data_IF_495539713748
#
_entry.id   IF_495539713748
#
_cell.length_a   1.000
_cell.length_b   1.000
_cell.length_c   1.000
_cell.angle_alpha   90.00
_cell.angle_beta   90.00
_cell.angle_gamma   90.00
#
_symmetry.space_group_name_H-M   'P 1'
#
loop_
_entity.id
_entity.type
_entity.pdbx_description
1 polymer ?
#
# COMPACT_ATOMS: atom_id res chain seq x y z
N UNK A 1 -17.65 37.81 8.17
CA UNK A 1 -16.96 35.89 8.04
C UNK A 1 -17.70 35.92 6.07
N UNK A 2 -17.19 35.99 4.80
CA UNK A 2 -17.99 35.75 4.05
C UNK A 2 -18.01 34.02 4.18
N UNK A 3 -19.52 33.27 3.54
CA UNK A 3 -19.23 31.78 3.48
C UNK A 3 -18.36 30.92 3.18
N UNK A 4 -17.35 31.20 2.33
CA UNK A 4 -15.88 31.01 1.39
C UNK A 4 -15.13 30.47 2.76
N UNK A 5 -14.79 31.45 3.98
CA UNK A 5 -14.34 31.68 4.76
C UNK A 5 -14.62 30.25 5.77
N UNK A 6 -15.94 30.01 5.67
CA UNK A 6 -16.10 28.50 6.75
C UNK A 6 -15.88 28.16 6.05
N UNK A 7 -15.84 27.57 4.61
CA UNK A 7 -15.74 26.77 3.70
C UNK A 7 -13.76 25.65 3.98
N UNK A 8 -13.22 26.55 4.16
CA UNK A 8 -11.49 26.51 4.18
C UNK A 8 -11.37 25.99 5.74
N UNK A 9 -12.07 26.12 6.54
CA UNK A 9 -11.69 25.55 8.04
C UNK A 9 -12.04 24.46 8.52
N UNK A 10 -11.89 23.29 9.08
CA UNK A 10 -12.54 22.47 9.59
C UNK A 10 -13.33 22.31 11.06
N UNK A 11 -14.22 21.52 11.53
CA UNK A 11 -14.88 21.95 12.64
C UNK A 11 -14.70 22.29 13.96
N UNK A 12 -13.10 22.55 13.69
CA UNK A 12 -11.86 22.76 14.98
C UNK A 12 -11.60 24.08 14.25
N UNK A 13 -11.65 24.92 13.48
CA UNK A 13 -11.27 26.30 12.60
C UNK A 13 -9.82 25.70 12.69
N UNK A 14 -9.35 24.52 12.51
CA UNK A 14 -8.07 24.49 11.50
C UNK A 14 -8.30 24.48 10.27
N UNK A 15 -7.06 25.25 9.40
CA UNK A 15 -7.08 25.37 7.83
C UNK A 15 -6.91 23.81 7.20
N UNK A 16 -7.38 23.37 6.31
CA UNK A 16 -7.74 22.62 5.72
C UNK A 16 -6.66 22.39 4.71
N UNK A 17 -5.49 21.04 4.91
CA UNK A 17 -4.71 21.23 3.80
C UNK A 17 -4.98 21.09 2.41
N UNK A 18 -4.29 21.43 1.72
CA UNK A 18 -4.41 21.64 -0.13
C UNK A 18 -3.83 20.39 -0.65
N UNK A 19 -4.96 19.22 -0.80
CA UNK A 19 -4.65 18.45 -1.41
C UNK A 19 -5.06 18.39 -2.94
N UNK A 20 -3.93 18.18 -3.83
CA UNK A 20 -3.78 18.02 -5.03
C UNK A 20 -4.82 16.57 -5.93
N UNK A 21 -5.26 16.77 -6.84
CA UNK A 21 -4.99 15.42 -8.15
C UNK A 21 -4.33 14.51 -7.68
N UNK A 22 -3.26 15.11 -8.63
CA UNK A 22 -1.85 14.54 -8.52
C UNK A 22 -1.91 13.50 -7.12
N UNK A 23 -1.57 14.08 -5.73
CA UNK A 23 -1.78 13.66 -4.80
C UNK A 23 -2.30 12.69 -4.42
N UNK A 24 -3.98 12.90 -4.84
CA UNK A 24 -4.89 11.28 -4.77
C UNK A 24 -4.62 10.68 -5.91
N UNK A 25 -4.22 10.41 -7.37
CA UNK A 25 -3.58 9.88 -8.03
C UNK A 25 -2.72 8.48 -7.25
N UNK A 26 -1.68 9.74 -6.94
CA UNK A 26 -0.31 9.08 -6.67
C UNK A 26 -0.38 8.00 -5.57
N UNK A 27 -1.52 8.40 -4.49
CA UNK A 27 -2.39 7.36 -3.65
C UNK A 27 -2.61 6.17 -4.01
N UNK A 28 -3.14 6.46 -5.41
CA UNK A 28 -4.17 5.42 -5.63
C UNK A 28 -3.43 4.12 -6.38
N UNK A 29 -2.46 4.56 -7.34
CA UNK A 29 -1.01 4.01 -7.92
C UNK A 29 -0.61 2.85 -7.00
N UNK A 30 -0.17 3.70 -5.68
CA UNK A 30 0.35 3.21 -4.55
C UNK A 30 -0.74 2.15 -3.95
N UNK A 31 -1.70 1.96 -3.82
CA UNK A 31 -2.81 1.12 -3.62
C UNK A 31 -3.00 0.26 -4.57
N UNK A 32 -2.99 0.54 -5.76
CA UNK A 32 -2.66 -0.54 -7.11
C UNK A 32 -1.79 -1.60 -6.77
N UNK A 33 -0.81 -1.01 -6.39
CA UNK A 33 0.68 -1.81 -6.12
C UNK A 33 0.61 -2.70 -5.38
N UNK A 34 0.16 -2.44 -4.16
CA UNK A 34 0.01 -3.02 -2.82
C UNK A 34 -1.49 -4.29 -3.01
N UNK A 35 -2.31 -4.00 -4.01
CA UNK A 35 -3.69 -5.04 -3.88
C UNK A 35 -2.73 -6.06 -5.32
N UNK A 36 -2.31 -5.67 -6.09
CA UNK A 36 -1.37 -6.09 -6.72
C UNK A 36 -0.80 -7.74 -6.11
N UNK A 37 -0.39 -7.86 -5.46
CA UNK A 37 -0.11 -8.55 -4.37
C UNK A 37 -0.67 -9.34 -3.60
N UNK A 38 -2.27 -9.44 -4.02
CA UNK A 38 -3.25 -10.50 -3.07
C UNK A 38 -3.33 -11.77 -3.81
N UNK A 39 -3.43 -11.88 -5.00
CA UNK A 39 -3.53 -12.96 -5.87
C UNK A 39 -2.33 -13.66 -5.54
N UNK A 40 -0.83 -13.44 -5.64
CA UNK A 40 0.37 -13.86 -5.39
C UNK A 40 0.54 -14.70 -3.78
N UNK A 41 0.26 -13.86 -2.76
CA UNK A 41 -0.07 -14.04 -1.48
C UNK A 41 -0.77 -15.10 -1.08
N UNK A 42 -2.27 -14.91 -2.03
CA UNK A 42 -2.96 -16.22 -1.59
C UNK A 42 -2.81 -17.59 -1.87
N UNK A 43 -1.98 -17.31 -3.32
CA UNK A 43 -1.11 -19.33 -3.55
C UNK A 43 -0.18 -19.34 -2.97
N UNK A 44 0.44 -18.17 -1.96
CA UNK A 44 1.17 -19.09 -0.66
C UNK A 44 0.98 -19.49 0.36
N UNK A 45 -0.39 -18.50 0.82
CA UNK A 45 -1.13 -18.76 2.03
C UNK A 45 -2.06 -20.38 1.59
N UNK A 46 -2.48 -20.85 0.33
CA UNK A 46 -3.12 -22.23 0.25
C UNK A 46 -1.99 -23.47 0.12
N UNK A 47 -0.88 -23.11 -0.45
CA UNK A 47 0.40 -24.28 -0.28
C UNK A 47 0.22 -24.07 0.86
N UNK A 48 0.49 -23.38 1.92
CA UNK A 48 1.41 -23.25 3.04
C UNK A 48 -0.11 -23.69 4.11
N UNK A 49 -1.16 -23.68 4.01
CA UNK A 49 -2.26 -24.18 4.72
C UNK A 49 -2.92 -25.74 4.57
N UNK A 50 -2.22 -25.92 3.47
CA UNK A 50 -2.75 -27.37 2.81
C UNK A 50 -2.23 -28.69 3.53
N UNK A 51 -3.35 -29.59 4.18
CA UNK A 51 -2.92 -30.41 5.38
C UNK A 51 -2.40 -31.18 4.92
N UNK A 52 -3.16 -31.92 2.99
CA UNK A 52 -2.72 -33.15 2.23
C UNK A 52 -1.90 -32.63 1.58
N UNK A 53 -0.31 -32.96 2.21
CA UNK A 53 1.12 -32.79 1.02
C UNK A 53 1.18 -34.13 0.71
N UNK A 54 1.48 -33.85 -0.71
CA UNK A 54 1.85 -34.91 -1.79
C UNK A 54 3.07 -35.36 -0.87
N UNK A 55 2.95 -36.98 -1.17
CA UNK A 55 3.89 -37.73 -0.80
C UNK A 55 5.86 -37.48 -1.60
N UNK A 56 5.36 -37.16 -2.71
CA UNK A 56 6.61 -37.09 -3.43
C UNK A 56 7.36 -36.05 -2.80
N UNK A 57 8.22 -36.23 -1.74
CA UNK A 57 9.86 -35.52 -1.70
C UNK A 57 10.23 -34.20 -2.44
N UNK A 58 10.24 -34.32 -3.90
CA UNK A 58 11.14 -33.63 -5.11
C UNK A 58 9.97 -32.38 -5.11
N UNK A 59 8.79 -33.10 -4.96
CA UNK A 59 7.30 -31.81 -5.93
C UNK A 59 7.43 -30.97 -4.72
N UNK A 60 7.28 -31.29 -3.68
CA UNK A 60 7.42 -30.32 -2.27
C UNK A 60 8.57 -29.84 -2.64
N UNK A 61 9.98 -30.03 -2.65
CA UNK A 61 10.98 -29.23 -2.39
C UNK A 61 11.02 -28.17 -3.39
N UNK A 62 10.76 -28.65 -5.04
CA UNK A 62 10.02 -27.66 -5.98
C UNK A 62 9.06 -26.45 -5.72
N UNK A 63 8.32 -27.02 -5.08
CA UNK A 63 7.34 -25.93 -5.55
C UNK A 63 7.53 -25.10 -3.83
N UNK A 64 7.82 -25.48 -3.01
CA UNK A 64 8.56 -24.59 -2.03
C UNK A 64 9.90 -23.83 -2.41
N UNK A 65 10.86 -24.07 -3.20
CA UNK A 65 11.82 -23.50 -3.58
C UNK A 65 11.17 -22.13 -4.44
N UNK A 66 9.90 -22.17 -5.39
CA UNK A 66 9.46 -21.26 -6.47
C UNK A 66 8.25 -20.40 -5.61
N UNK A 67 7.58 -21.05 -4.45
CA UNK A 67 6.78 -19.95 -2.89
C UNK A 67 8.09 -19.13 -2.57
N UNK A 68 9.41 -19.69 -2.00
CA UNK A 68 10.29 -18.55 -1.43
C UNK A 68 10.60 -17.50 -2.15
N UNK A 69 10.82 -17.89 -4.02
CA UNK A 69 10.68 -16.46 -4.92
C UNK A 69 9.85 -15.91 -4.57
N UNK A 70 8.72 -16.09 -4.96
CA UNK A 70 7.80 -15.36 -4.94
C UNK A 70 7.56 -14.48 -3.61
N UNK A 71 7.80 -15.24 -2.46
CA UNK A 71 7.83 -14.54 -1.02
C UNK A 71 9.02 -13.27 -1.14
N UNK A 72 10.35 -13.77 -1.91
CA UNK A 72 11.35 -12.47 -1.49
C UNK A 72 11.34 -11.57 -2.98
N UNK A 73 10.44 -11.54 -3.84
CA UNK A 73 9.98 -10.73 -4.94
C UNK A 73 8.85 -9.96 -3.72
N UNK A 74 7.73 -10.83 -3.34
CA UNK A 74 7.08 -9.36 -2.27
C UNK A 74 8.14 -8.50 -1.10
N UNK A 75 8.10 -9.22 -0.37
CA UNK A 75 9.13 -8.60 0.52
C UNK A 75 9.91 -7.45 0.49
N UNK A 76 10.54 -7.70 -0.70
CA UNK A 76 11.35 -6.79 -1.59
C UNK A 76 10.38 -5.48 -2.16
N UNK A 77 9.52 -5.56 -2.74
CA UNK A 77 9.22 -5.08 -3.30
C UNK A 77 7.96 -4.10 -2.13
N UNK A 78 7.22 -4.87 -1.22
CA UNK A 78 6.96 -4.22 0.33
C UNK A 78 7.49 -3.12 1.08
N UNK A 79 9.13 -3.87 1.07
CA UNK A 79 9.68 -2.56 1.53
C UNK A 79 10.10 -1.31 0.54
N UNK A 80 9.87 -1.29 -0.83
CA UNK A 80 9.97 -0.65 -1.76
C UNK A 80 8.60 0.69 -1.28
N UNK A 81 7.71 -0.12 -1.61
CA UNK A 81 6.02 0.58 -1.02
C UNK A 81 5.87 0.99 0.21
N UNK A 82 6.48 0.68 1.02
CA UNK A 82 6.21 0.87 2.71
C UNK A 82 7.12 2.05 2.79
N UNK A 83 8.60 2.36 2.04
CA UNK A 83 9.39 3.87 2.48
C UNK A 83 8.43 4.42 1.16
N UNK A 84 8.19 4.21 0.01
CA UNK A 84 7.28 5.35 -1.01
C UNK A 84 6.26 6.14 -0.20
N UNK A 85 5.37 4.78 0.76
CA UNK A 85 3.86 5.36 1.48
C UNK A 85 4.23 6.36 2.40
N UNK A 86 5.69 6.34 3.24
CA UNK A 86 6.40 7.12 4.21
C UNK A 86 6.33 8.44 3.72
N UNK A 87 7.06 8.38 2.72
CA UNK A 87 7.62 9.77 1.98
C UNK A 87 5.98 10.66 1.51
N UNK A 88 5.39 9.60 0.77
CA UNK A 88 4.42 10.48 0.33
C UNK A 88 3.24 11.15 1.99
N UNK A 89 3.47 10.15 2.86
CA UNK A 89 2.50 10.54 3.77
C UNK A 89 3.24 11.81 4.42
N UNK A 90 4.78 12.12 4.91
CA UNK A 90 5.68 12.90 5.10
C UNK A 90 5.20 14.49 3.79
N UNK A 91 5.21 14.24 3.25
CA UNK A 91 4.60 15.29 2.24
C UNK A 91 3.86 15.92 1.79
N UNK A 92 2.61 15.05 2.39
CA UNK A 92 1.60 15.27 2.25
C UNK A 92 1.34 16.50 3.98
N UNK A 93 1.85 15.49 4.64
CA UNK A 93 2.05 16.30 6.17
C UNK A 93 2.69 17.48 5.93
N UNK A 94 3.17 17.92 5.46
CA UNK A 94 4.09 19.37 5.39
C UNK A 94 3.37 20.23 4.47
N UNK A 95 2.66 19.84 3.24
CA UNK A 95 1.79 20.69 2.93
C UNK A 95 1.73 21.64 3.29
N UNK A 96 1.10 22.88 2.38
CA UNK A 96 0.67 24.00 2.97
C UNK A 96 -0.62 23.97 3.19
N UNK A 97 -1.01 24.71 4.21
CA UNK A 97 -2.44 24.35 4.87
C UNK A 97 -3.16 25.73 3.78
N UNK A 98 -4.50 25.48 3.18
CA UNK A 98 -5.41 26.49 2.58
C UNK A 98 -5.01 27.73 3.27
N UNK A 99 -4.04 28.43 3.49
CA UNK A 99 -4.58 30.01 4.09
C UNK A 99 -5.21 30.82 2.44
N UNK A 100 -6.38 31.64 3.56
CA UNK A 100 -6.79 32.58 3.03
C UNK A 100 -5.95 33.88 3.01
#
# INVERSE_FOLDING_TARGET
MSKLEKDSLTVNKQPIKKISHQDIYTLYDLLEQLASWDEPLSLLENYFNETHRPLNKQKIIKQYYSYSKVFKAFHSDFQILAKKMEIQLIELRQKEKLLT
#
